data_IF_610653465025
#
_entry.id   IF_610653465025
#
_cell.length_a   1.000
_cell.length_b   1.000
_cell.length_c   1.000
_cell.angle_alpha   90.00
_cell.angle_beta   90.00
_cell.angle_gamma   90.00
#
_symmetry.space_group_name_H-M   'P 1'
#
loop_
_entity.id
_entity.type
_entity.pdbx_description
1 polymer ?
#
# COMPACT_ATOMS: atom_id res chain seq x y z
N UNK A 1 -6.35 0.73 33.06
CA UNK A 1 -5.61 1.17 31.94
C UNK A 1 -6.31 1.54 30.62
N UNK A 2 -6.35 2.44 30.30
CA UNK A 2 -7.30 2.42 28.95
C UNK A 2 -6.05 1.85 27.54
N UNK A 3 -6.73 0.95 26.50
CA UNK A 3 -6.36 0.19 25.62
C UNK A 3 -5.95 1.33 24.55
N UNK A 4 -6.31 2.38 23.89
CA UNK A 4 -6.05 3.06 23.25
C UNK A 4 -4.43 3.95 23.84
N UNK A 5 -4.64 4.35 25.05
CA UNK A 5 -3.70 5.37 26.48
C UNK A 5 -2.30 4.51 26.21
N UNK A 6 -2.69 3.41 26.40
CA UNK A 6 -1.55 2.10 26.45
C UNK A 6 -0.78 1.91 25.05
N UNK A 7 -1.70 1.69 23.92
CA UNK A 7 -0.54 1.87 22.61
C UNK A 7 0.31 3.07 22.69
N UNK A 8 -0.79 4.25 22.69
CA UNK A 8 0.00 5.27 22.55
C UNK A 8 1.12 5.78 23.13
N UNK A 9 1.39 5.03 24.22
CA UNK A 9 2.85 5.54 24.45
C UNK A 9 4.16 4.33 24.37
N UNK A 10 3.13 2.99 24.29
CA UNK A 10 4.24 1.68 23.40
C UNK A 10 4.60 2.78 22.44
N UNK A 11 3.87 3.33 21.32
CA UNK A 11 4.18 3.26 19.93
C UNK A 11 5.12 5.09 19.91
N UNK A 12 4.83 5.84 20.65
CA UNK A 12 4.93 7.17 20.61
C UNK A 12 6.99 7.28 21.06
N UNK A 13 7.16 6.04 21.32
CA UNK A 13 8.92 5.81 21.31
C UNK A 13 9.14 5.18 19.99
N UNK A 14 9.09 4.43 19.49
CA UNK A 14 8.59 3.78 18.47
C UNK A 14 8.33 4.57 17.04
N UNK A 15 7.65 5.23 16.69
CA UNK A 15 7.50 6.13 15.62
C UNK A 15 8.48 6.77 14.35
N UNK A 16 8.77 6.14 13.38
CA UNK A 16 9.85 7.05 12.49
C UNK A 16 9.34 7.69 11.43
N UNK A 17 9.02 8.57 11.32
CA UNK A 17 8.67 9.70 9.82
C UNK A 17 9.70 8.93 9.03
N UNK A 18 10.48 8.87 8.91
CA UNK A 18 11.17 7.87 7.99
C UNK A 18 10.34 6.53 7.16
N UNK A 19 10.07 6.11 8.16
CA UNK A 19 8.98 4.90 7.46
C UNK A 19 7.53 4.77 6.94
N UNK A 20 7.41 6.14 6.82
CA UNK A 20 5.97 6.87 6.30
C UNK A 20 5.07 6.58 7.31
N UNK A 21 3.57 6.27 6.26
CA UNK A 21 1.85 6.00 6.40
C UNK A 21 2.21 4.73 6.65
N UNK A 22 2.59 3.76 6.12
CA UNK A 22 3.04 2.59 5.55
C UNK A 22 3.72 1.63 6.92
N UNK A 23 5.09 2.55 7.71
CA UNK A 23 5.74 1.79 8.65
C UNK A 23 4.83 1.75 10.10
N UNK A 24 4.67 3.06 9.52
CA UNK A 24 3.53 3.95 11.05
C UNK A 24 2.10 3.05 11.00
N UNK A 25 1.43 2.81 10.43
CA UNK A 25 0.05 1.98 10.47
C UNK A 25 0.63 0.44 10.62
N UNK A 26 1.87 0.10 10.17
CA UNK A 26 2.15 -1.03 10.44
C UNK A 26 2.58 -1.66 11.78
N UNK A 27 3.34 -0.38 12.43
CA UNK A 27 3.56 -0.66 13.91
C UNK A 27 2.85 -0.35 15.12
N UNK A 28 1.74 0.35 14.44
CA UNK A 28 0.70 0.92 15.50
C UNK A 28 0.07 -0.68 15.48
N UNK A 29 -0.32 -1.58 14.54
CA UNK A 29 -1.18 -2.60 14.22
C UNK A 29 -0.50 -3.79 14.74
N UNK A 30 0.93 -3.39 15.15
CA UNK A 30 1.84 -4.65 15.88
C UNK A 30 1.51 -4.36 17.24
N UNK A 31 1.65 -3.28 17.73
CA UNK A 31 0.80 -2.78 19.23
C UNK A 31 -0.63 -3.35 19.61
N UNK A 32 -1.10 -2.65 18.43
CA UNK A 32 -2.85 -2.93 18.82
C UNK A 32 -2.78 -4.82 18.85
N UNK A 33 -2.40 -5.74 17.90
CA UNK A 33 -2.47 -6.72 18.41
C UNK A 33 -1.73 -7.52 19.12
N UNK A 34 -0.54 -7.10 20.22
CA UNK A 34 -0.04 -7.42 20.97
C UNK A 34 -0.91 -7.47 22.31
N UNK A 35 -1.44 -5.89 22.23
CA UNK A 35 -2.89 -6.16 23.26
C UNK A 35 -3.79 -7.12 23.06
N UNK A 36 -4.15 -7.85 22.13
CA UNK A 36 -5.34 -8.72 21.85
C UNK A 36 -6.21 -7.60 20.64
N UNK A 37 -5.83 -6.75 20.47
CA UNK A 37 -6.78 -6.18 19.56
C UNK A 37 -6.94 -6.44 18.28
N UNK A 38 -7.14 -5.61 17.06
CA UNK A 38 -7.07 -6.37 15.46
C UNK A 38 -7.80 -4.59 14.93
N UNK A 39 -7.57 -4.78 13.70
CA UNK A 39 -8.25 -3.91 12.53
C UNK A 39 -9.23 -4.96 11.75
N UNK A 40 -10.80 -4.90 11.19
CA UNK A 40 -11.62 -4.96 10.56
C UNK A 40 -11.55 -3.97 9.48
N UNK A 41 -11.88 -4.69 8.19
CA UNK A 41 -11.92 -3.83 7.02
C UNK A 41 -13.15 -4.78 6.08
N UNK A 42 -13.89 -4.23 5.32
CA UNK A 42 -14.67 -4.70 4.25
C UNK A 42 -14.73 -3.48 3.22
N UNK A 43 -15.59 -4.15 1.99
CA UNK A 43 -15.47 -3.20 0.78
C UNK A 43 -16.62 -2.30 0.99
N UNK A 44 -16.46 -0.94 0.49
CA UNK A 44 -17.79 -0.46 0.21
C UNK A 44 -17.89 0.37 -1.66
N UNK A 45 -18.94 0.45 -2.19
CA UNK A 45 -18.76 1.04 -3.62
C UNK A 45 -17.88 2.04 -3.85
N UNK A 46 -17.52 2.52 -2.81
CA UNK A 46 -16.66 4.03 -2.59
C UNK A 46 -15.57 4.00 -1.99
N UNK A 47 -15.24 2.83 -1.70
CA UNK A 47 -13.70 2.22 -1.63
C UNK A 47 -13.51 1.38 -0.16
N UNK A 48 -13.14 1.55 0.93
CA UNK A 48 -12.93 0.94 2.04
C UNK A 48 -13.25 1.41 3.47
N UNK A 49 -14.08 0.67 4.47
CA UNK A 49 -14.70 1.40 5.66
C UNK A 49 -13.50 0.07 6.03
N UNK A 50 -12.65 0.47 7.75
CA UNK A 50 -12.09 -0.04 8.51
C UNK A 50 -12.85 0.38 10.07
N UNK A 51 -11.91 -0.22 11.06
CA UNK A 51 -12.43 0.09 12.63
C UNK A 51 -11.50 -0.92 13.23
N UNK A 52 -11.01 -0.14 14.18
CA UNK A 52 -10.05 -0.97 15.32
C UNK A 52 -10.98 -0.68 16.48
N UNK A 53 -10.62 -2.61 16.80
CA UNK A 53 -11.38 -3.47 17.51
C UNK A 53 -10.23 -3.85 18.79
N UNK A 54 -10.99 -3.25 19.89
CA UNK A 54 -9.58 -3.65 21.16
C UNK A 54 -10.23 -4.99 21.67
N UNK A 55 -9.36 -5.25 22.89
CA UNK A 55 -9.03 -6.70 23.57
C UNK A 55 -10.13 -7.39 23.63
N UNK A 56 -11.42 -5.96 24.26
CA UNK A 56 -12.83 -6.74 24.59
C UNK A 56 -14.20 -6.75 23.95
N UNK A 57 -13.58 -6.31 22.44
CA UNK A 57 -14.46 -6.35 21.26
C UNK A 57 -14.94 -4.87 20.96
N UNK A 58 -14.64 -3.91 21.67
CA UNK A 58 -15.27 -2.47 21.65
C UNK A 58 -14.18 -1.80 20.44
N UNK A 59 -15.30 -1.13 19.46
CA UNK A 59 -14.34 -0.32 18.63
C UNK A 59 -14.16 0.89 19.17
N UNK A 60 -12.68 0.91 18.57
CA UNK A 60 -12.08 2.41 19.36
C UNK A 60 -11.44 3.73 18.34
N UNK A 61 -11.64 3.36 16.85
CA UNK A 61 -11.63 3.79 15.99
C UNK A 61 -12.34 3.43 14.53
N UNK A 62 -12.49 4.32 13.92
CA UNK A 62 -13.41 4.33 12.05
C UNK A 62 -12.83 5.14 11.54
N UNK A 63 -12.33 4.39 10.33
CA UNK A 63 -11.97 4.80 9.07
C UNK A 63 -12.01 4.68 7.80
N UNK A 64 -11.98 4.92 6.62
CA UNK A 64 -12.16 4.95 5.65
C UNK A 64 -11.25 5.27 4.11
N UNK A 65 -11.56 4.45 3.06
CA UNK A 65 -10.03 4.91 2.48
C UNK A 65 -10.30 4.48 0.77
N UNK A 66 -9.44 4.81 0.04
CA UNK A 66 -9.43 4.05 -1.63
C UNK A 66 -8.73 2.48 -1.45
N UNK A 67 -8.36 1.79 -0.48
CA UNK A 67 -7.58 0.72 0.04
C UNK A 67 -7.78 0.28 1.50
N UNK A 68 -7.48 -0.74 1.65
CA UNK A 68 -7.37 -0.99 3.03
C UNK A 68 -6.56 -0.20 3.92
N UNK A 69 -5.46 -0.26 3.52
CA UNK A 69 -4.34 -0.08 4.91
C UNK A 69 -4.68 1.62 4.84
N UNK A 70 -4.66 2.86 3.52
CA UNK A 70 -5.36 4.00 4.31
C UNK A 70 -6.55 3.93 5.30
N UNK A 71 -7.44 3.07 4.80
CA UNK A 71 -8.81 3.01 5.99
C UNK A 71 -8.24 2.59 7.28
N UNK A 72 -7.05 2.21 7.73
CA UNK A 72 -6.91 1.02 8.89
C UNK A 72 -5.87 2.27 9.50
N UNK A 73 -5.06 3.22 8.93
CA UNK A 73 -4.42 4.30 9.47
C UNK A 73 -5.27 5.37 9.98
N UNK A 74 -6.38 5.67 8.96
CA UNK A 74 -7.35 6.88 9.32
C UNK A 74 -8.26 6.20 10.56
N UNK A 75 -8.58 4.93 10.43
CA UNK A 75 -9.43 4.62 12.22
C UNK A 75 -8.30 4.38 13.18
N UNK A 76 -6.53 4.43 12.66
CA UNK A 76 -5.92 4.81 14.19
C UNK A 76 -5.48 5.84 14.58
N UNK A 77 -5.78 7.04 13.41
CA UNK A 77 -5.75 8.36 13.87
C UNK A 77 -7.00 8.48 15.08
N UNK A 78 -7.92 8.07 14.21
CA UNK A 78 -9.29 8.44 14.44
C UNK A 78 -9.53 8.15 16.28
N UNK A 79 -8.95 6.38 16.04
CA UNK A 79 -8.72 6.13 17.71
C UNK A 79 -8.33 6.50 18.27
N UNK A 80 -7.34 7.68 18.25
CA UNK A 80 -6.59 8.37 19.29
C UNK A 80 -5.06 8.00 19.33
N UNK A 81 -4.24 7.14 18.63
CA UNK A 81 -3.42 5.72 18.57
C UNK A 81 -2.29 7.02 19.02
N UNK A 82 -2.22 8.29 18.04
CA UNK A 82 -0.85 8.59 17.98
C UNK A 82 -1.25 10.24 18.65
N UNK A 83 -0.05 10.68 18.92
CA UNK A 83 -0.09 12.22 19.19
C UNK A 83 -0.66 13.44 18.65
N UNK A 84 -1.40 14.25 18.94
CA UNK A 84 -2.20 15.36 18.15
C UNK A 84 -1.20 15.90 17.06
N UNK A 85 -0.05 16.44 17.28
CA UNK A 85 1.00 16.33 16.57
C UNK A 85 1.44 15.21 15.17
N UNK A 86 1.33 13.96 15.56
CA UNK A 86 1.68 13.05 14.70
C UNK A 86 0.11 12.58 14.07
N UNK A 87 -0.67 12.62 14.84
CA UNK A 87 -2.09 12.72 14.17
C UNK A 87 -2.78 13.75 12.55
N UNK A 88 -2.28 14.84 13.06
CA UNK A 88 -2.26 15.50 12.03
C UNK A 88 -1.16 15.67 10.94
N UNK A 89 0.14 15.45 10.99
CA UNK A 89 0.28 15.14 9.88
C UNK A 89 0.43 13.82 9.13
N UNK A 90 -0.06 12.83 10.13
CA UNK A 90 -0.46 11.38 9.11
C UNK A 90 -1.61 11.72 8.34
N UNK A 91 -2.98 12.80 9.10
CA UNK A 91 -3.99 13.26 7.99
C UNK A 91 -3.55 13.95 7.07
N UNK A 92 -2.19 14.54 6.75
CA UNK A 92 -1.93 15.77 5.79
C UNK A 92 -1.64 14.74 4.73
N UNK A 93 -1.15 13.65 5.01
CA UNK A 93 -0.34 12.90 4.02
C UNK A 93 -1.10 11.92 3.59
N UNK A 94 -2.47 11.70 4.20
CA UNK A 94 -3.72 10.64 3.30
C UNK A 94 -4.29 11.33 2.85
N UNK A 95 -4.04 13.04 1.99
CA UNK A 95 -5.26 13.39 1.33
C UNK A 95 -5.84 12.54 -0.21
N UNK A 96 -5.29 11.54 -0.25
CA UNK A 96 -5.69 10.69 -1.42
C UNK A 96 -7.27 10.29 -1.02
N UNK A 97 -7.29 10.51 0.23
CA UNK A 97 -9.14 10.18 0.70
C UNK A 97 -9.64 10.99 0.06
N UNK A 98 -9.51 12.63 -0.30
CA UNK A 98 -10.51 13.31 -1.10
C UNK A 98 -10.91 12.51 -2.34
N UNK A 99 -9.90 12.18 -3.14
CA UNK A 99 -10.16 12.02 -4.57
C UNK A 99 -11.40 10.13 -4.39
N UNK A 100 -11.59 9.77 -3.36
CA UNK A 100 -11.84 8.57 -3.04
C UNK A 100 -13.62 8.39 -3.84
N UNK A 101 -13.92 9.33 -3.57
CA UNK A 101 -15.68 8.84 -4.81
C UNK A 101 -14.91 9.08 -6.09
N UNK A 102 -14.32 9.78 -6.83
CA UNK A 102 -13.75 9.62 -8.33
C UNK A 102 -13.01 8.62 -8.65
N UNK A 103 -11.86 7.97 -7.31
CA UNK A 103 -10.98 6.87 -7.47
C UNK A 103 -12.54 5.79 -7.54
N UNK A 104 -13.41 5.60 -6.93
CA UNK A 104 -14.66 4.74 -6.83
C UNK A 104 -15.32 4.80 -8.10
N UNK A 105 -15.24 5.77 -9.14
CA UNK A 105 -15.84 5.65 -10.25
C UNK A 105 -15.17 4.69 -11.69
N UNK A 106 -13.90 4.69 -11.45
CA UNK A 106 -13.17 4.21 -12.02
C UNK A 106 -13.25 2.43 -12.27
N UNK A 107 -13.42 2.30 -10.68
CA UNK A 107 -13.18 0.58 -10.68
C UNK A 107 -14.15 0.13 -9.12
N UNK A 108 -14.24 1.29 -8.33
CA UNK A 108 -15.11 0.89 -7.07
C UNK A 108 -14.62 -0.57 -6.27
N UNK A 109 -14.76 -0.15 -5.01
CA UNK A 109 -15.31 -1.70 -4.28
C UNK A 109 -13.72 -1.54 -3.71
N UNK A 110 -12.26 -0.65 -3.53
CA UNK A 110 -11.64 -0.69 -2.60
C UNK A 110 -10.38 -1.18 -3.37
N UNK A 111 -10.49 -1.50 -4.69
CA UNK A 111 -9.86 -2.56 -5.99
C UNK A 111 -8.97 -1.01 -6.87
N UNK A 112 -7.73 -0.65 -6.27
CA UNK A 112 -7.04 0.27 -7.23
C UNK A 112 -5.86 -0.46 -7.58
N UNK A 113 -5.41 -1.93 -7.54
CA UNK A 113 -4.19 -2.37 -8.02
C UNK A 113 -4.39 -2.32 -9.60
N UNK A 114 -5.81 -3.03 -9.97
CA UNK A 114 -6.33 -3.30 -11.55
C UNK A 114 -5.68 -2.00 -12.36
N UNK A 115 -7.04 -0.70 -12.38
CA UNK A 115 -6.76 0.66 -12.59
C UNK A 115 -5.13 1.12 -12.67
N UNK A 116 -4.73 1.08 -11.34
CA UNK A 116 -3.36 1.53 -11.37
C UNK A 116 -2.11 1.16 -12.60
N UNK A 117 -2.48 -0.49 -12.69
CA UNK A 117 -1.24 -1.45 -13.26
C UNK A 117 -1.65 -0.92 -14.78
N UNK A 118 -3.07 -1.05 -15.45
CA UNK A 118 -3.88 -0.35 -16.83
C UNK A 118 -2.87 1.33 -16.90
N UNK A 119 -3.05 2.26 -15.64
CA UNK A 119 -2.27 3.61 -15.67
C UNK A 119 -1.29 3.51 -15.87
N UNK A 120 -0.56 2.51 -15.54
CA UNK A 120 1.22 2.41 -15.92
C UNK A 120 1.39 1.96 -17.59
N UNK A 121 0.88 0.62 -17.88
CA UNK A 121 0.72 0.15 -18.54
C UNK A 121 0.53 1.71 -20.44
N UNK A 122 -0.59 2.12 -20.01
CA UNK A 122 -0.95 3.33 -20.76
C UNK A 122 -0.53 4.58 -20.59
N UNK A 123 0.55 4.39 -20.04
CA UNK A 123 1.65 5.98 -19.96
C UNK A 123 2.35 5.29 -20.99
N UNK A 124 2.91 4.54 -20.29
CA UNK A 124 4.27 3.88 -21.21
C UNK A 124 4.48 3.49 -22.55
N UNK A 125 3.34 2.88 -23.19
CA UNK A 125 2.86 2.91 -24.15
C UNK A 125 2.75 4.07 -24.76
N UNK A 126 2.46 5.48 -24.66
CA UNK A 126 2.60 6.51 -25.48
C UNK A 126 4.05 6.68 -25.08
N UNK A 127 4.94 6.23 -24.15
CA UNK A 127 6.10 7.07 -24.35
C UNK A 127 6.58 7.71 -23.11
N UNK A 128 5.21 7.82 -22.10
CA UNK A 128 6.01 8.63 -21.07
C UNK A 128 6.13 7.42 -19.46
N UNK A 129 6.09 8.48 -18.38
CA UNK A 129 6.45 7.94 -17.07
C UNK A 129 5.55 8.21 -16.67
N UNK A 130 5.62 7.35 -15.19
CA UNK A 130 4.93 7.62 -13.86
C UNK A 130 6.36 7.88 -12.54
N UNK A 131 6.42 9.13 -12.01
CA UNK A 131 7.15 9.03 -11.35
C UNK A 131 6.92 9.36 -9.32
N UNK A 132 7.71 8.38 -8.71
CA UNK A 132 7.54 8.39 -7.40
C UNK A 132 8.26 9.33 -6.36
N UNK A 133 8.05 10.19 -5.85
CA UNK A 133 8.53 11.04 -4.82
C UNK A 133 7.66 10.84 -3.65
N UNK A 134 8.38 10.96 -2.53
CA UNK A 134 8.40 10.91 -0.94
C UNK A 134 7.94 12.63 -0.78
N UNK A 135 7.03 12.45 -0.19
CA UNK A 135 6.67 13.65 0.71
C UNK A 135 5.71 13.58 1.96
N UNK A 136 6.48 14.25 2.82
CA UNK A 136 6.51 13.96 4.50
C UNK A 136 6.03 12.65 4.96
N UNK A 137 5.34 12.11 5.54
CA UNK A 137 4.45 10.82 5.89
C UNK A 137 4.34 10.18 4.54
N UNK A 138 3.91 11.09 3.54
CA UNK A 138 3.22 10.15 2.05
C UNK A 138 3.85 9.63 1.17
N UNK A 139 3.82 9.67 -0.24
CA UNK A 139 4.13 9.65 -1.34
C UNK A 139 3.09 10.74 -2.37
N UNK A 140 4.26 11.39 -3.30
CA UNK A 140 3.85 11.81 -4.32
C UNK A 140 3.83 11.21 -5.36
N UNK A 141 2.63 11.45 -6.66
CA UNK A 141 3.18 10.73 -7.48
C UNK A 141 2.89 11.56 -8.99
N UNK A 142 3.48 11.43 -9.82
CA UNK A 142 3.57 12.76 -11.39
C UNK A 142 3.43 11.55 -12.69
N UNK A 143 2.78 11.95 -13.39
CA UNK A 143 2.14 11.18 -14.35
C UNK A 143 3.32 11.89 -15.14
N UNK A 144 3.91 11.50 -16.35
CA UNK A 144 4.89 12.80 -17.37
C UNK A 144 4.90 11.99 -18.56
N UNK A 145 4.48 13.08 -19.67
CA UNK A 145 4.05 12.28 -21.34
C UNK A 145 5.94 12.49 -21.69
N UNK A 146 5.43 12.08 -23.00
CA UNK A 146 7.13 11.43 -24.01
C UNK A 146 7.79 12.43 -24.07
N UNK A 147 7.11 13.47 -23.49
CA UNK A 147 8.83 14.82 -23.60
C UNK A 147 8.86 15.53 -21.84
N UNK A 148 8.82 14.39 -21.59
CA UNK A 148 8.89 14.61 -19.74
C UNK A 148 8.24 15.66 -18.69
N UNK A 149 7.29 15.73 -19.66
CA UNK A 149 6.79 17.02 -19.34
C UNK A 149 5.39 16.66 -18.51
N UNK A 150 5.30 17.08 -17.03
CA UNK A 150 4.09 17.18 -16.20
C UNK A 150 2.38 16.94 -16.89
N UNK A 151 1.85 15.46 -16.74
CA UNK A 151 0.66 15.59 -16.85
C UNK A 151 -0.41 15.99 -15.90
N UNK A 152 0.13 15.61 -14.99
CA UNK A 152 -0.37 15.87 -13.40
C UNK A 152 0.36 15.45 -12.12
N UNK A 153 0.28 16.43 -11.01
CA UNK A 153 0.52 15.39 -9.74
C UNK A 153 -0.17 15.36 -8.79
N UNK A 154 -0.39 13.77 -8.34
CA UNK A 154 -1.64 13.24 -7.52
C UNK A 154 -1.23 13.97 -6.34
N UNK A 155 -2.59 13.52 -4.78
CA UNK A 155 -2.12 14.43 -4.16
C UNK A 155 -0.87 13.57 -2.89
N UNK A 156 -1.05 14.14 -1.86
CA UNK A 156 0.06 13.08 -0.80
C UNK A 156 -0.68 11.92 -0.39
N UNK A 157 -0.02 10.80 -0.55
CA UNK A 157 -0.45 9.75 -0.40
C UNK A 157 -0.25 8.32 0.70
N UNK A 158 -1.26 7.50 1.12
CA UNK A 158 -0.74 6.23 1.60
C UNK A 158 0.84 5.59 1.29
N UNK A 159 0.75 5.57 -0.13
CA UNK A 159 1.59 4.78 -0.99
C UNK A 159 1.56 4.82 -2.14
N UNK A 160 2.49 4.71 -3.07
CA UNK A 160 2.82 4.71 -4.68
C UNK A 160 1.53 4.15 -5.18
N UNK A 161 0.74 3.27 -4.95
CA UNK A 161 -0.38 2.71 -5.45
C UNK A 161 -1.67 3.33 -5.15
N UNK A 162 -1.89 3.90 -3.82
CA UNK A 162 -2.52 4.90 -3.62
C UNK A 162 -2.59 6.15 -4.31
N UNK A 163 -1.18 6.82 -4.34
CA UNK A 163 -1.23 8.16 -5.09
C UNK A 163 -1.05 7.93 -7.21
N UNK A 164 -1.07 7.02 -6.93
CA UNK A 164 -1.48 6.59 -8.77
C UNK A 164 -3.02 6.43 -8.78
N UNK A 165 -3.70 5.71 -8.00
CA UNK A 165 -4.66 5.93 -8.28
C UNK A 165 -5.63 6.96 -8.05
N UNK A 166 -5.09 7.91 -7.11
CA UNK A 166 -6.04 8.94 -6.51
C UNK A 166 -5.30 10.21 -7.67
N UNK A 167 -3.99 9.99 -8.57
CA UNK A 167 -3.53 11.04 -9.56
C UNK A 167 -4.74 10.81 -10.61
N UNK A 168 -5.48 9.76 -11.02
CA UNK A 168 -5.73 8.75 -12.25
C UNK A 168 -6.95 9.37 -12.64
N UNK A 169 -8.07 9.93 -11.63
CA UNK A 169 -9.38 10.97 -11.91
C UNK A 169 -8.69 12.35 -12.55
N UNK A 170 -7.38 12.89 -11.99
CA UNK A 170 -6.92 13.94 -12.90
C UNK A 170 -6.33 14.10 -14.11
N UNK A 171 -6.58 13.02 -14.85
CA UNK A 171 -6.49 13.05 -16.10
C UNK A 171 -7.82 12.27 -16.58
N UNK A 172 -8.83 13.11 -17.05
CA UNK A 172 -9.88 12.24 -17.46
C UNK A 172 -10.02 11.27 -18.92
N UNK A 173 -9.29 11.56 -19.40
CA UNK A 173 -9.81 10.83 -20.75
C UNK A 173 -8.60 9.42 -20.29
N UNK A 174 -7.66 9.55 -19.69
CA UNK A 174 -6.94 8.23 -19.16
C UNK A 174 -7.83 7.48 -18.44
N UNK A 175 -8.38 7.90 -17.08
CA UNK A 175 -9.34 7.45 -16.30
C UNK A 175 -10.64 7.27 -17.30
N UNK A 176 -11.18 7.65 -18.25
CA UNK A 176 -12.33 7.11 -18.78
C UNK A 176 -11.54 5.75 -19.82
N UNK A 177 -10.90 5.84 -20.49
CA UNK A 177 -10.22 4.89 -21.06
C UNK A 177 -9.81 3.56 -20.09
N UNK A 178 -9.21 3.70 -18.97
CA UNK A 178 -9.12 2.76 -18.29
C UNK A 178 -10.51 2.32 -17.67
N UNK A 179 -11.28 3.04 -17.05
CA UNK A 179 -12.84 2.57 -16.72
C UNK A 179 -13.31 1.93 -18.08
N UNK A 180 -13.38 2.10 -19.14
CA UNK A 180 -13.89 1.20 -20.43
C UNK A 180 -13.33 0.53 -20.24
N UNK A 181 -12.21 0.06 -20.19
CA UNK A 181 -11.08 -1.26 -20.69
C UNK A 181 -11.52 -2.04 -19.16
N UNK A 182 -11.94 -1.74 -18.10
CA UNK A 182 -12.43 -2.48 -16.86
C UNK A 182 -13.41 -2.92 -17.18
N UNK A 183 -14.43 -2.52 -17.70
CA UNK A 183 -15.96 -2.67 -17.79
C UNK A 183 -16.04 -4.07 -18.37
N UNK A 184 -16.86 -4.37 -16.94
CA UNK A 184 -17.31 -6.33 -17.52
C UNK A 184 -16.40 -7.29 -16.59
N UNK A 185 -15.06 -6.16 -16.68
CA UNK A 185 -14.80 -7.35 -15.79
C UNK A 185 -14.57 -7.73 -14.38
N UNK A 186 -13.87 -8.35 -13.66
CA UNK A 186 -14.32 -9.06 -12.62
C UNK A 186 -13.64 -8.20 -11.41
N UNK A 187 -14.55 -7.96 -10.53
CA UNK A 187 -13.73 -7.47 -9.14
C UNK A 187 -14.08 -7.80 -8.36
N UNK A 188 -13.32 -8.67 -7.44
CA UNK A 188 -13.51 -9.02 -6.18
C UNK A 188 -13.48 -8.59 -5.04
N UNK A 189 -13.84 -7.18 -5.40
CA UNK A 189 -13.92 -5.97 -4.68
C UNK A 189 -15.48 -5.98 -3.97
N UNK A 190 -16.43 -6.06 -5.41
CA UNK A 190 -17.70 -6.40 -5.20
C UNK A 190 -17.90 -7.26 -4.89
N UNK A 191 -17.62 -8.34 -5.31
CA UNK A 191 -17.67 -10.17 -4.54
C UNK A 191 -17.97 -10.15 -3.47
N UNK A 192 -17.09 -9.28 -2.82
CA UNK A 192 -16.51 -9.22 -1.14
C UNK A 192 -18.17 -8.34 -0.50
N UNK A 193 -17.93 -7.47 -1.14
CA UNK A 193 -19.58 -6.54 -0.65
C UNK A 193 -20.33 -6.93 -0.75
N UNK A 194 -21.12 -8.20 -1.96
CA UNK A 194 -22.26 -9.00 -1.90
C UNK A 194 -22.35 -10.14 -1.24
N UNK A 195 -21.19 -10.20 -0.73
CA UNK A 195 -21.18 -11.42 -0.05
C UNK A 195 -21.12 -11.43 1.84
N UNK A 196 -21.02 -9.61 1.75
CA UNK A 196 -20.61 -8.93 2.97
C UNK A 196 -19.54 -9.63 3.79
N UNK A 197 -18.53 -9.80 2.99
CA UNK A 197 -17.07 -10.68 3.54
C UNK A 197 -16.20 -9.02 4.70
N UNK A 198 -15.95 -10.08 5.93
CA UNK A 198 -14.52 -9.22 6.52
C UNK A 198 -13.22 -9.37 6.38
N UNK A 199 -12.20 -8.76 6.12
CA UNK A 199 -11.06 -8.64 6.52
C UNK A 199 -10.24 -8.50 7.86
N UNK A 200 -10.33 -9.45 8.61
CA UNK A 200 -9.51 -9.26 10.00
C UNK A 200 -8.04 -9.23 10.14
N UNK A 201 -7.24 -7.90 10.11
CA UNK A 201 -5.94 -8.05 10.02
C UNK A 201 -5.10 -7.80 11.49
N UNK A 202 -4.19 -8.72 11.83
CA UNK A 202 -3.37 -8.86 12.64
C UNK A 202 -2.21 -8.83 12.83
N UNK A 203 -1.05 -8.67 13.39
CA UNK A 203 0.32 -9.10 13.77
C UNK A 203 0.68 -9.91 14.14
N UNK A 204 1.54 -11.15 14.13
CA UNK A 204 1.80 -11.96 14.50
C UNK A 204 3.03 -13.10 13.98
N UNK A 205 4.48 -13.19 14.81
CA UNK A 205 5.42 -13.98 14.19
C UNK A 205 5.93 -12.91 12.89
N UNK A 206 5.93 -11.65 13.67
CA UNK A 206 6.77 -10.72 12.18
C UNK A 206 6.26 -10.56 10.87
N UNK A 207 4.83 -10.47 10.82
CA UNK A 207 3.87 -10.88 9.44
C UNK A 207 2.49 -10.05 10.11
N UNK A 208 2.22 -9.59 8.83
CA UNK A 208 0.58 -8.82 8.86
C UNK A 208 0.17 -10.58 8.69
N UNK A 209 -0.92 -10.60 9.14
CA UNK A 209 -2.09 -11.48 8.98
C UNK A 209 -3.58 -11.41 8.67
N UNK A 210 -4.03 -11.69 7.78
CA UNK A 210 -5.26 -11.33 7.11
C UNK A 210 -6.03 -12.61 7.35
N UNK A 211 -7.46 -12.40 7.75
CA UNK A 211 -7.96 -13.73 7.88
C UNK A 211 -9.70 -12.78 7.00
N UNK A 212 -10.62 -13.60 6.02
CA UNK A 212 -11.39 -13.26 5.87
C UNK A 212 -12.63 -14.47 5.73
N UNK A 213 -13.65 -13.63 6.58
CA UNK A 213 -14.89 -13.76 7.65
C UNK A 213 -15.78 -13.87 6.53
N UNK A 214 -16.77 -14.99 6.45
CA UNK A 214 -17.71 -14.79 5.89
C UNK A 214 -18.73 -15.28 7.45
N UNK A 215 -19.68 -14.16 7.76
CA UNK A 215 -20.11 -14.17 9.37
C UNK A 215 -19.07 -14.60 10.40
N UNK A 216 -19.33 -16.02 11.44
CA UNK A 216 -18.30 -16.59 12.52
C UNK A 216 -17.12 -17.17 11.09
N UNK A 217 -17.12 -18.09 9.95
CA UNK A 217 -16.43 -18.77 9.10
C UNK A 217 -15.57 -17.76 8.96
N UNK A 218 -14.08 -18.41 9.04
CA UNK A 218 -12.61 -18.15 8.24
C UNK A 218 -12.87 -19.09 6.92
N UNK A 219 -13.11 -18.23 6.08
CA UNK A 219 -12.70 -18.81 4.59
C UNK A 219 -11.61 -18.61 4.02
N UNK A 220 -10.95 -17.66 4.54
CA UNK A 220 -9.09 -17.96 4.02
C UNK A 220 -8.44 -16.86 4.59
N UNK A 221 -6.96 -17.35 4.97
CA UNK A 221 -6.43 -16.57 5.77
C UNK A 221 -4.62 -16.30 5.08
N UNK A 222 -3.88 -15.28 5.33
CA UNK A 222 -2.39 -15.68 4.81
C UNK A 222 -2.19 -14.22 5.71
N UNK A 223 -0.47 -14.66 5.58
CA UNK A 223 0.53 -13.74 6.63
C UNK A 223 1.86 -13.43 5.82
N UNK A 224 1.84 -12.24 5.44
CA UNK A 224 2.86 -11.17 4.64
C UNK A 224 3.23 -10.15 5.03
N UNK A 225 4.41 -9.53 4.44
CA UNK A 225 5.10 -8.66 4.95
C UNK A 225 4.31 -7.14 5.01
N UNK A 226 3.32 -7.45 4.44
CA UNK A 226 2.70 -6.25 4.76
C UNK A 226 0.98 -6.35 4.63
N UNK A 227 0.01 -5.27 5.05
CA UNK A 227 -1.41 -5.41 4.92
C UNK A 227 -2.04 -5.61 3.73
N UNK A 228 -2.24 -4.71 2.51
CA UNK A 228 -2.29 -5.14 0.90
C UNK A 228 -1.98 -6.63 0.49
N UNK A 229 -0.85 -6.84 0.94
CA UNK A 229 -0.07 -8.60 -0.38
C UNK A 229 -0.72 -9.12 1.14
N UNK A 230 -0.73 -9.37 2.18
CA UNK A 230 -1.36 -10.55 3.14
C UNK A 230 -3.10 -10.68 2.91
N UNK A 231 -3.79 -9.85 2.61
CA UNK A 231 -5.40 -9.35 2.08
C UNK A 231 -5.52 -9.98 0.66
N UNK A 232 -4.60 -9.96 -0.15
CA UNK A 232 -5.07 -10.84 -1.45
C UNK A 232 -4.34 -12.01 -1.29
N UNK A 233 -3.41 -12.38 -0.89
CA UNK A 233 -3.11 -13.45 -0.54
C UNK A 233 -4.18 -14.32 0.27
N UNK A 234 -4.81 -13.69 1.40
CA UNK A 234 -5.96 -14.49 1.63
C UNK A 234 -7.33 -14.51 0.97
N UNK A 235 -7.01 -13.20 -0.20
CA UNK A 235 -8.26 -13.57 -1.43
C UNK A 235 -7.86 -14.97 -2.11
N UNK A 236 -6.94 -15.20 -2.49
CA UNK A 236 -6.58 -16.45 -2.87
C UNK A 236 -6.68 -17.57 -2.11
N UNK A 237 -6.60 -18.06 -1.41
CA UNK A 237 -6.73 -18.53 -0.38
C UNK A 237 -8.27 -19.17 -0.12
N UNK A 238 -9.12 -17.99 0.11
CA UNK A 238 -10.66 -17.63 0.07
C UNK A 238 -11.53 -18.30 -1.41
N UNK A 239 -10.23 -18.91 -2.14
CA UNK A 239 -11.09 -18.64 -3.61
C UNK A 239 -11.75 -17.34 -4.50
N UNK A 240 -11.56 -16.46 -4.32
CA UNK A 240 -11.94 -15.24 -4.36
C UNK A 240 -10.89 -14.75 -5.81
N UNK A 241 -9.88 -14.93 -5.59
CA UNK A 241 -8.80 -14.10 -7.05
C UNK A 241 -8.60 -15.36 -8.58
N UNK A 242 -8.26 -14.17 -9.63
CA UNK A 242 -8.66 -15.39 -10.27
C UNK A 242 -7.15 -15.83 -10.85
N UNK A 243 -7.30 -17.40 -11.50
CA UNK A 243 -6.08 -18.26 -11.80
C UNK A 243 -4.70 -17.34 -11.74
N UNK A 244 -4.84 -16.15 -13.09
CA UNK A 244 -3.64 -15.71 -12.76
C UNK A 244 -2.70 -15.01 -11.98
N UNK A 245 -3.40 -14.13 -11.25
CA UNK A 245 -2.83 -13.11 -10.39
C UNK A 245 -2.58 -13.92 -9.27
N UNK A 246 -3.27 -15.11 -8.96
CA UNK A 246 -3.39 -15.95 -7.97
C UNK A 246 -1.90 -16.82 -8.05
N UNK A 247 -1.40 -17.20 -8.90
CA UNK A 247 -0.21 -17.75 -9.27
C UNK A 247 1.02 -16.92 -8.87
N UNK A 248 1.13 -15.48 -9.71
CA UNK A 248 1.97 -14.32 -9.78
C UNK A 248 1.87 -13.93 -7.92
N UNK A 249 1.12 -14.04 -7.55
CA UNK A 249 1.11 -13.19 -6.13
C UNK A 249 2.05 -15.01 -5.26
N UNK A 250 1.67 -15.51 -5.72
CA UNK A 250 2.28 -16.83 -4.98
C UNK A 250 3.92 -17.14 -5.41
N UNK A 251 4.25 -16.98 -6.56
CA UNK A 251 5.43 -16.92 -7.01
C UNK A 251 6.64 -15.88 -6.39
N UNK A 252 5.85 -14.43 -6.28
CA UNK A 252 6.33 -13.58 -5.92
C UNK A 252 7.48 -13.44 -4.66
N UNK A 253 6.93 -14.38 -3.38
CA UNK A 253 7.57 -14.80 -2.49
C UNK A 253 8.43 -15.94 -2.39
N UNK A 254 8.40 -16.55 -3.23
CA UNK A 254 9.70 -17.58 -3.66
C UNK A 254 10.64 -16.91 -4.23
N UNK A 255 10.59 -15.99 -4.90
CA UNK A 255 11.54 -14.85 -5.76
C UNK A 255 11.99 -13.66 -4.89
N UNK A 256 11.76 -13.73 -3.93
CA UNK A 256 11.80 -12.40 -3.08
C UNK A 256 13.15 -12.27 -2.37
N UNK A 257 14.34 -11.51 -2.68
CA UNK A 257 15.68 -11.95 -2.26
C UNK A 257 15.35 -11.40 -0.93
N UNK A 258 15.04 -10.18 0.08
CA UNK A 258 14.71 -9.94 1.29
C UNK A 258 14.55 -10.52 2.62
N UNK A 259 13.24 -11.27 1.72
CA UNK A 259 12.49 -11.63 2.81
C UNK A 259 12.35 -11.19 4.05
N UNK A 260 12.22 -10.08 4.09
CA UNK A 260 12.19 -8.83 4.91
C UNK A 260 11.60 -8.95 6.19
N UNK A 261 10.07 -9.71 6.08
CA UNK A 261 8.94 -10.26 7.34
C UNK A 261 9.71 -11.48 8.56
N UNK A 262 10.69 -11.97 7.67
CA UNK A 262 11.13 -13.00 8.65
C UNK A 262 12.31 -12.28 9.48
N UNK A 263 12.74 -11.19 9.21
CA UNK A 263 13.56 -10.04 10.18
C UNK A 263 12.79 -8.95 11.13
N UNK A 264 11.39 -9.26 11.14
CA UNK A 264 10.78 -8.42 11.93
C UNK A 264 10.39 -6.94 11.45
N UNK A 265 10.53 -6.69 9.83
CA UNK A 265 10.74 -4.96 9.65
C UNK A 265 9.61 -5.70 8.41
N UNK A 266 8.42 -4.55 7.86
CA UNK A 266 7.70 -4.54 7.19
C UNK A 266 7.61 -3.74 5.79
N UNK A 267 7.59 -4.34 4.73
CA UNK A 267 7.84 -3.74 3.33
C UNK A 267 7.58 -2.36 3.32
N UNK A 268 6.63 -1.50 3.82
CA UNK A 268 6.47 -0.44 3.56
C UNK A 268 7.52 0.83 4.13
N UNK A 269 7.89 0.45 5.73
CA UNK A 269 8.42 1.16 6.12
C UNK A 269 10.08 1.05 5.62
N UNK A 270 10.34 -0.07 5.09
CA UNK A 270 11.81 -0.15 4.60
C UNK A 270 12.04 0.61 3.27
N UNK A 271 11.13 0.17 2.22
CA UNK A 271 10.61 1.08 0.98
C UNK A 271 10.50 2.53 1.19
N UNK A 272 10.09 2.98 2.19
CA UNK A 272 9.95 4.27 2.26
C UNK A 272 11.46 5.55 2.76
N UNK A 273 12.33 4.19 3.70
CA UNK A 273 13.67 4.69 3.34
C UNK A 273 14.58 4.21 2.62
N UNK A 274 14.24 3.72 1.71
CA UNK A 274 15.01 3.53 0.54
C UNK A 274 14.75 4.85 -0.45
N UNK A 275 13.70 5.19 -0.49
CA UNK A 275 13.05 6.28 -1.19
C UNK A 275 14.04 7.41 -0.71
N UNK A 276 13.32 7.79 0.69
CA UNK A 276 13.81 8.88 1.15
C UNK A 276 15.42 8.63 0.70
N UNK A 277 16.52 7.74 1.07
CA UNK A 277 17.88 8.05 0.54
C UNK A 277 18.18 8.03 -1.08
N UNK A 278 17.67 7.85 -1.64
CA UNK A 278 17.19 8.11 -3.30
C UNK A 278 17.21 9.07 -3.60
N UNK A 279 15.90 10.04 -3.21
CA UNK A 279 16.37 11.46 -2.85
C UNK A 279 17.17 12.10 -2.94
N UNK A 280 17.69 11.92 -1.58
CA UNK A 280 19.10 12.77 -1.15
C UNK A 280 19.99 12.40 -1.70
N UNK A 281 20.23 11.69 -3.06
CA UNK A 281 20.91 11.30 -3.30
C UNK A 281 20.47 12.20 -5.44
N UNK A 282 19.84 12.89 -5.38
CA UNK A 282 19.14 13.24 -6.46
C UNK A 282 19.04 12.34 -7.98
N UNK A 283 18.38 10.90 -6.91
CA UNK A 283 17.76 9.67 -7.71
C UNK A 283 16.37 9.57 -8.21
N UNK A 284 15.70 9.95 -9.24
CA UNK A 284 14.67 9.12 -9.69
C UNK A 284 13.89 8.23 -9.57
N UNK A 285 12.90 7.68 -9.24
CA UNK A 285 12.40 6.43 -9.25
C UNK A 285 10.91 6.63 -10.53
N UNK A 286 11.17 6.22 -11.55
CA UNK A 286 9.86 5.46 -12.24
C UNK A 286 9.30 3.86 -12.25
N UNK A 287 7.99 3.99 -12.50
CA UNK A 287 7.06 3.05 -12.17
C UNK A 287 6.54 2.40 -13.67
N UNK A 288 6.87 1.26 -13.86
CA UNK A 288 6.32 0.90 -14.93
C UNK A 288 5.31 -0.56 -14.34
N UNK A 289 4.93 -1.20 -15.24
CA UNK A 289 3.90 -2.44 -14.86
C UNK A 289 4.83 -3.46 -16.69
N UNK A 290 5.08 -5.05 -16.25
CA UNK A 290 5.28 -5.94 -17.05
C UNK A 290 4.41 -7.05 -16.63
N UNK A 291 5.19 -7.96 -16.34
CA UNK A 291 4.64 -8.93 -15.40
C UNK A 291 4.69 -8.83 -13.87
N UNK A 292 5.41 -7.68 -13.38
CA UNK A 292 5.50 -7.23 -12.15
C UNK A 292 5.60 -5.83 -11.97
N UNK A 293 4.96 -5.10 -10.82
CA UNK A 293 5.42 -3.68 -10.66
C UNK A 293 6.93 -3.38 -10.44
N UNK A 294 7.32 -2.87 -11.67
CA UNK A 294 9.04 -2.69 -11.47
C UNK A 294 9.28 -1.52 -11.40
N UNK A 295 10.04 -0.56 -10.31
CA UNK A 295 10.90 0.41 -9.67
C UNK A 295 12.49 -0.02 -10.55
N UNK A 296 11.88 1.52 -11.37
CA UNK A 296 13.59 1.87 -12.26
C UNK A 296 14.33 3.19 -11.12
N UNK A 297 15.39 3.00 -10.75
CA UNK A 297 15.70 3.59 -10.53
C UNK A 297 16.83 4.73 -11.36
N UNK A 298 16.95 5.82 -11.24
CA UNK A 298 17.11 7.02 -12.47
C UNK A 298 18.02 7.43 -12.21
N UNK A 299 19.55 8.04 -12.82
CA UNK A 299 20.30 9.62 -13.22
C UNK A 299 20.10 10.14 -14.14
N UNK A 300 18.99 10.79 -14.43
CA UNK A 300 18.76 11.33 -15.81
C UNK A 300 18.23 10.34 -16.42
N UNK A 301 18.97 10.04 -17.60
CA UNK A 301 18.76 9.17 -18.66
C UNK A 301 18.89 7.79 -18.22
N UNK A 302 20.19 7.40 -17.04
CA UNK A 302 20.63 6.21 -17.15
C UNK A 302 20.22 5.29 -16.28
N UNK A 303 19.65 4.30 -16.01
CA UNK A 303 19.36 3.06 -15.32
C UNK A 303 20.19 3.08 -14.56
N UNK A 304 20.28 3.10 -13.49
CA UNK A 304 21.27 2.33 -12.14
C UNK A 304 21.07 0.88 -11.36
N UNK A 305 19.78 0.68 -11.57
CA UNK A 305 19.34 -0.63 -10.97
C UNK A 305 17.74 -0.41 -11.37
N UNK A 306 17.07 -1.72 -10.99
CA UNK A 306 15.50 -1.84 -11.16
C UNK A 306 15.20 -3.51 -10.41
N UNK A 307 13.54 -3.06 -9.66
CA UNK A 307 13.39 -3.74 -9.00
C UNK A 307 11.99 -4.37 -9.15
N UNK A 308 11.23 -5.48 -8.74
CA UNK A 308 9.94 -6.05 -9.06
C UNK A 308 9.30 -6.07 -8.01
N UNK A 309 7.81 -5.83 -7.71
CA UNK A 309 7.12 -6.24 -6.53
C UNK A 309 5.60 -6.36 -7.35
N UNK A 310 4.37 -6.85 -6.24
CA UNK A 310 2.87 -7.28 -6.83
C UNK A 310 2.31 -6.43 -6.68
N UNK A 311 2.13 -5.47 -5.36
CA UNK A 311 1.45 -4.50 -4.67
C UNK A 311 1.54 -3.24 -5.34
N UNK A 312 2.81 -2.77 -4.52
CA UNK A 312 3.33 -1.47 -4.83
C UNK A 312 4.77 -1.49 -5.21
N UNK A 313 5.09 -0.22 -5.54
CA UNK A 313 6.24 0.09 -6.14
C UNK A 313 7.56 0.31 -4.47
N UNK A 314 6.98 0.08 -3.22
CA UNK A 314 8.00 0.07 -2.32
C UNK A 314 8.30 -1.66 -2.11
N UNK A 315 7.78 -2.40 -2.68
CA UNK A 315 8.29 -3.83 -2.61
C UNK A 315 8.85 -4.05 -4.29
N UNK A 316 9.34 -3.23 -4.90
CA UNK A 316 10.28 -3.41 -5.93
C UNK A 316 11.70 -2.80 -5.70
N UNK A 317 11.63 -1.44 -4.85
CA UNK A 317 12.55 -1.01 -4.14
C UNK A 317 13.56 -1.78 -3.35
N UNK A 318 12.91 -2.12 -2.77
CA UNK A 318 13.27 -3.65 -1.69
C UNK A 318 13.76 -4.38 -2.58
N UNK A 319 13.73 -4.87 -3.42
CA UNK A 319 13.77 -5.66 -4.47
C UNK A 319 15.44 -5.37 -5.23
N UNK A 320 14.64 -3.85 -5.74
CA UNK A 320 16.31 -3.31 -6.70
C UNK A 320 17.91 -3.08 -5.47
N UNK A 321 17.32 -2.65 -4.31
CA UNK A 321 18.49 -2.36 -3.82
C UNK A 321 18.96 -4.10 -3.21
N UNK A 322 18.10 -4.58 -2.74
CA UNK A 322 18.79 -6.00 -2.40
C UNK A 322 19.43 -7.01 -3.99
N UNK A 323 18.97 -6.58 -4.61
CA UNK A 323 19.75 -7.72 -6.20
C UNK A 323 20.80 -6.64 -7.00
N UNK A 324 20.83 -5.39 -7.06
CA UNK A 324 21.53 -4.38 -7.82
C UNK A 324 22.85 -3.99 -6.83
N UNK A 325 24.14 -4.73 -7.61
CA UNK A 325 25.44 -4.20 -6.95
C UNK A 325 25.63 -2.32 -7.03
N UNK A 326 24.73 -2.25 -8.19
CA UNK A 326 25.47 -0.34 -8.27
C UNK A 326 24.30 0.04 -7.10
N UNK A 327 23.35 -0.28 -6.92
CA UNK A 327 22.70 0.47 -5.88
C UNK A 327 22.97 -0.01 -4.57
N UNK A 328 23.92 -0.61 -4.13
CA UNK A 328 24.32 -1.10 -2.92
C UNK A 328 25.62 -0.49 -2.63
N UNK A 329 26.26 0.46 -3.73
CA UNK A 329 27.34 1.06 -3.98
C UNK A 329 26.69 2.41 -3.11
N UNK A 330 25.57 2.71 -4.08
CA UNK A 330 25.07 4.05 -3.72
C UNK A 330 23.67 4.06 -2.61
N UNK A 331 23.68 3.29 -1.63
CA UNK A 331 22.22 3.36 -0.76
C UNK A 331 23.30 2.22 0.00
N UNK A 332 23.71 2.72 1.65
CA UNK A 332 23.83 2.30 2.55
C UNK A 332 22.62 1.27 3.05
N UNK A 333 22.20 0.16 2.41
CA UNK A 333 20.96 -0.64 2.56
C UNK A 333 21.07 -1.36 4.25
N UNK A 334 20.30 -0.92 4.91
CA UNK A 334 20.31 -1.99 6.28
C UNK A 334 19.60 -3.09 6.25
N UNK A 335 20.81 -4.26 5.47
CA UNK A 335 21.11 -5.07 5.57
C UNK A 335 21.60 -5.68 6.65
N UNK A 336 21.17 -5.33 8.11
CA UNK A 336 21.59 -5.52 9.51
C UNK A 336 20.61 -7.07 9.75
N UNK A 337 21.44 -8.03 9.67
CA UNK A 337 21.45 -9.53 10.36
C UNK A 337 20.35 -9.41 11.38
#
# INVERSE_FOLDING_TARGET
>A
MDFVETIRREIAAEIDPLEGNCGTCHRTLRAISKHGGYAAAWERPDGIRARIIDSRGYVVGEGEGITWPPAILFAMVEGGFYTKSVGESLLESLQCLIDMEEVSKIYGYGRVVTPVVAAYNEIWDQGGKVVIRRSGWGIEVVFMDENNKELCVGPISYCPTCGTAAALPRIPELAEKIRRRLEGTRNTGYEKFKQGLENRFTYGGNRVCCRIFRGEEVIGSASRCCIAYSGVCAEIEAGLSGSKWGELFKEYCRVCPTRICARGKDAGGVGYRILDRLEDRELETDVRMNNYITALIKKGENELGRGIGTVCALTSLINAAATEIELKKDIEIIVED
#
